data_IF_115396986046
#
_entry.id   IF_115396986046
#
_cell.length_a   1.000
_cell.length_b   1.000
_cell.length_c   1.000
_cell.angle_alpha   90.00
_cell.angle_beta   90.00
_cell.angle_gamma   90.00
#
_symmetry.space_group_name_H-M   'P 1'
#
loop_
_entity.id
_entity.type
_entity.pdbx_description
1 polymer ?
#
# COMPACT_ATOMS: atom_id res chain seq x y z
N UNK A 1 3.18 17.10 17.94
CA UNK A 1 3.87 17.18 16.70
C UNK A 1 4.83 18.99 16.76
N UNK A 2 5.89 18.68 17.02
CA UNK A 2 7.02 20.05 16.34
C UNK A 2 6.80 20.55 14.98
N UNK A 3 6.00 21.60 14.68
CA UNK A 3 6.38 21.77 13.94
C UNK A 3 7.36 22.22 12.98
N UNK A 4 7.64 21.80 12.11
CA UNK A 4 8.95 22.16 11.08
C UNK A 4 9.40 23.46 10.38
N UNK A 5 8.25 24.65 11.29
CA UNK A 5 8.57 26.14 10.68
C UNK A 5 9.30 26.57 12.03
N UNK A 6 10.12 27.42 11.62
CA UNK A 6 10.99 28.16 12.13
C UNK A 6 10.18 29.35 13.06
N UNK A 7 10.36 29.58 14.66
CA UNK A 7 10.05 30.48 15.77
C UNK A 7 9.72 31.71 15.27
N UNK A 8 10.72 32.34 13.93
CA UNK A 8 10.25 33.36 13.14
C UNK A 8 10.11 33.34 11.85
N UNK A 9 9.23 33.80 11.51
CA UNK A 9 8.36 34.01 10.13
C UNK A 9 9.58 33.83 9.02
N UNK A 10 10.28 35.21 9.46
CA UNK A 10 11.18 35.62 8.63
C UNK A 10 11.74 34.73 7.75
N UNK A 11 12.53 33.42 8.57
CA UNK A 11 12.81 32.47 8.34
C UNK A 11 12.76 31.70 7.58
N UNK A 12 11.67 31.66 7.41
CA UNK A 12 10.99 30.30 6.85
C UNK A 12 10.92 29.98 5.52
N UNK A 13 12.18 29.75 5.05
CA UNK A 13 12.64 30.06 3.63
C UNK A 13 11.85 28.29 2.53
N UNK A 14 11.63 28.70 1.48
CA UNK A 14 11.17 27.56 0.61
C UNK A 14 12.11 26.35 0.99
N UNK A 15 11.41 25.13 0.62
CA UNK A 15 13.03 24.63 0.86
C UNK A 15 12.44 23.46 -0.39
N UNK A 16 11.82 23.76 -1.48
CA UNK A 16 11.66 22.80 -2.69
C UNK A 16 12.54 24.04 -3.65
N UNK A 17 13.05 22.88 -4.43
CA UNK A 17 13.94 23.32 -6.01
C UNK A 17 13.03 22.90 -6.99
N UNK A 18 12.71 23.70 -8.13
CA UNK A 18 12.56 23.34 -9.37
C UNK A 18 13.79 23.20 -10.77
N UNK A 19 13.48 22.14 -10.99
CA UNK A 19 15.04 22.54 -12.31
C UNK A 19 14.34 22.19 -13.39
N UNK A 20 15.09 23.06 -14.65
CA UNK A 20 14.09 22.54 -15.85
C UNK A 20 15.27 22.47 -16.90
N UNK A 21 14.90 21.60 -17.64
CA UNK A 21 15.96 21.39 -18.77
C UNK A 21 15.91 20.26 -19.64
N UNK A 22 16.13 20.60 -20.75
CA UNK A 22 15.67 19.69 -21.67
C UNK A 22 16.12 18.13 -21.78
N UNK A 23 15.71 17.32 -23.07
CA UNK A 23 16.98 15.66 -22.83
C UNK A 23 17.67 15.93 -22.78
N UNK A 24 18.74 15.02 -21.79
CA UNK A 24 20.40 14.93 -22.18
C UNK A 24 20.91 16.09 -21.43
N UNK A 25 20.02 17.15 -20.81
CA UNK A 25 20.67 18.46 -19.97
C UNK A 25 21.31 17.90 -18.61
N UNK A 26 21.39 16.66 -18.36
CA UNK A 26 22.39 16.17 -17.38
C UNK A 26 21.49 16.40 -15.72
N UNK A 27 20.07 16.45 -15.84
CA UNK A 27 19.48 17.09 -14.91
C UNK A 27 19.66 15.55 -13.36
N UNK A 28 20.06 14.73 -13.88
CA UNK A 28 20.18 13.15 -13.19
C UNK A 28 21.56 13.23 -12.58
N UNK A 29 22.19 13.70 -13.65
CA UNK A 29 24.09 12.96 -13.36
C UNK A 29 24.22 14.65 -12.56
N UNK A 30 24.39 15.86 -12.75
CA UNK A 30 24.67 17.22 -12.69
C UNK A 30 23.93 17.43 -11.27
N UNK A 31 22.59 16.90 -10.99
CA UNK A 31 21.82 17.80 -9.82
C UNK A 31 21.46 16.70 -9.00
N UNK A 32 20.86 15.79 -9.17
CA UNK A 32 20.18 14.73 -8.29
C UNK A 32 21.23 13.51 -7.55
N UNK A 33 21.93 13.16 -8.66
CA UNK A 33 23.11 12.24 -8.32
C UNK A 33 24.41 13.28 -7.11
N UNK A 34 24.82 13.79 -6.95
CA UNK A 34 25.54 14.96 -6.29
C UNK A 34 25.10 15.13 -4.70
N UNK A 35 23.37 15.64 -4.89
CA UNK A 35 22.38 15.82 -3.58
C UNK A 35 22.24 14.17 -2.83
N UNK A 36 22.17 13.10 -3.51
CA UNK A 36 22.01 11.67 -3.54
C UNK A 36 22.95 10.98 -2.23
N UNK A 37 24.52 11.64 -3.02
CA UNK A 37 25.73 10.98 -2.76
C UNK A 37 26.06 11.77 -1.58
N UNK A 38 25.45 12.98 -0.86
CA UNK A 38 26.08 13.53 0.21
C UNK A 38 25.66 12.43 1.16
N UNK A 39 24.45 11.51 1.54
CA UNK A 39 23.96 10.33 2.15
C UNK A 39 23.57 11.33 3.59
N UNK A 40 22.67 12.50 3.49
CA UNK A 40 23.01 13.50 4.55
C UNK A 40 21.48 13.39 5.21
N UNK A 41 20.49 12.53 4.49
CA UNK A 41 18.84 12.70 4.68
C UNK A 41 18.27 11.27 4.45
N UNK A 42 17.39 10.99 4.72
CA UNK A 42 16.21 10.06 4.16
C UNK A 42 15.56 10.40 2.91
N UNK A 43 15.52 9.62 1.91
CA UNK A 43 15.11 10.49 0.31
C UNK A 43 13.87 9.25 -0.04
N UNK A 44 12.58 9.83 -0.72
CA UNK A 44 11.91 9.32 -1.44
C UNK A 44 12.33 9.32 -2.87
N UNK A 45 12.59 8.57 -4.35
CA UNK A 45 12.99 8.97 -5.26
C UNK A 45 12.07 8.19 -6.20
N UNK A 46 11.77 9.32 -7.51
CA UNK A 46 11.15 8.69 -8.45
C UNK A 46 11.84 8.26 -9.28
N UNK A 47 12.32 7.19 -10.03
CA UNK A 47 13.17 6.57 -10.83
C UNK A 47 12.60 6.03 -12.05
N UNK A 48 11.78 6.68 -12.72
CA UNK A 48 11.35 6.00 -14.02
C UNK A 48 11.85 5.08 -14.99
N UNK A 49 13.33 5.43 -14.99
CA UNK A 49 14.28 4.68 -15.66
C UNK A 49 15.23 3.41 -15.04
N UNK A 50 15.28 3.62 -13.83
CA UNK A 50 15.89 2.37 -12.99
C UNK A 50 17.56 2.74 -12.81
N UNK A 51 18.00 3.79 -13.68
CA UNK A 51 19.79 4.54 -13.23
C UNK A 51 19.95 4.86 -12.14
N UNK A 52 19.38 5.19 -11.42
CA UNK A 52 19.72 5.79 -9.85
C UNK A 52 20.01 4.81 -9.25
N UNK A 53 18.96 3.73 -8.70
CA UNK A 53 19.15 2.33 -7.75
C UNK A 53 20.52 1.76 -7.76
N UNK A 54 20.87 1.53 -9.60
CA UNK A 54 21.95 1.03 -9.94
C UNK A 54 23.29 1.46 -9.59
N UNK A 55 23.33 3.01 -9.79
CA UNK A 55 24.49 3.84 -10.25
C UNK A 55 24.61 4.71 -8.34
N UNK A 56 23.67 4.37 -7.52
CA UNK A 56 23.73 5.09 -6.06
C UNK A 56 23.51 4.29 -5.12
N UNK A 57 22.85 2.60 -5.54
CA UNK A 57 22.34 1.96 -4.45
C UNK A 57 23.16 1.53 -3.48
N UNK A 58 24.37 0.87 -3.94
CA UNK A 58 24.97 0.33 -3.82
C UNK A 58 26.29 1.14 -2.65
N UNK A 59 26.07 2.74 -2.86
CA UNK A 59 26.43 3.87 -2.60
C UNK A 59 26.24 3.85 -0.38
N UNK A 60 24.65 4.18 -1.10
CA UNK A 60 23.48 4.02 0.03
C UNK A 60 23.82 3.16 0.74
N UNK A 61 23.45 1.62 0.68
CA UNK A 61 23.34 0.74 1.05
C UNK A 61 24.98 0.54 2.34
N UNK A 62 26.32 1.23 1.61
CA UNK A 62 27.69 1.13 2.35
C UNK A 62 27.32 1.91 3.08
N UNK A 63 26.38 3.59 3.34
CA UNK A 63 26.09 4.24 4.23
C UNK A 63 25.22 3.50 5.30
N UNK A 64 24.96 2.78 5.11
CA UNK A 64 23.67 1.90 6.41
C UNK A 64 22.47 2.34 6.32
N UNK A 65 21.96 2.75 5.09
CA UNK A 65 20.44 3.22 4.77
C UNK A 65 19.79 1.64 4.23
N UNK A 66 18.46 1.74 4.47
CA UNK A 66 17.41 0.67 3.93
C UNK A 66 16.87 1.24 2.96
N UNK A 67 17.45 0.52 1.72
CA UNK A 67 16.96 0.59 0.39
C UNK A 67 15.43 -0.19 0.23
N UNK A 68 14.38 0.17 0.06
CA UNK A 68 13.36 -0.30 -0.39
C UNK A 68 12.62 0.58 -1.85
N UNK A 69 12.13 -0.94 -2.39
CA UNK A 69 12.29 -0.54 -4.02
C UNK A 69 10.82 -1.15 -4.12
N UNK A 70 9.86 -0.33 -4.63
CA UNK A 70 8.62 -0.48 -5.14
C UNK A 70 8.39 -0.12 -6.31
N UNK A 71 8.34 -1.64 -7.79
CA UNK A 71 8.53 -1.86 -8.67
C UNK A 71 7.48 -2.16 -9.68
N UNK A 72 6.54 -1.00 -10.05
CA UNK A 72 5.41 -1.11 -10.75
C UNK A 72 5.00 -2.34 -12.09
N UNK A 73 6.48 -2.58 -12.57
CA UNK A 73 6.92 -2.90 -13.86
C UNK A 73 7.20 -4.38 -14.05
N UNK A 74 8.39 -4.59 -12.75
CA UNK A 74 8.83 -6.20 -12.45
C UNK A 74 8.29 -6.21 -11.12
N UNK A 75 6.84 -6.62 -10.66
CA UNK A 75 6.49 -6.97 -9.53
C UNK A 75 7.43 -8.16 -8.53
N UNK A 76 8.34 -8.95 -9.32
CA UNK A 76 9.39 -9.90 -8.45
C UNK A 76 10.22 -9.35 -8.36
N UNK A 77 10.80 -8.16 -8.36
CA UNK A 77 11.94 -7.23 -8.22
C UNK A 77 10.98 -6.48 -7.57
N UNK A 78 9.77 -6.20 -6.73
CA UNK A 78 9.06 -4.96 -5.76
C UNK A 78 9.35 -5.82 -4.72
N UNK A 79 9.25 -4.59 -3.62
CA UNK A 79 8.59 -5.08 -2.21
C UNK A 79 7.22 -4.80 -2.70
N UNK A 80 6.36 -5.35 -1.85
CA UNK A 80 4.94 -5.55 -1.79
C UNK A 80 4.66 -3.80 -0.83
N UNK A 81 3.51 -3.70 -1.39
CA UNK A 81 2.80 -2.33 -1.16
C UNK A 81 1.34 -2.79 -0.86
N UNK A 82 1.14 -2.73 0.75
CA UNK A 82 -0.42 -2.73 0.68
C UNK A 82 -0.82 -1.63 1.29
N UNK A 83 -2.17 -0.68 1.15
CA UNK A 83 -2.39 0.80 1.60
C UNK A 83 -3.08 0.23 2.60
N UNK A 84 -3.64 -0.96 2.97
CA UNK A 84 -4.44 -1.23 3.98
C UNK A 84 -3.51 -1.58 5.16
N UNK A 85 -3.25 -1.96 5.46
CA UNK A 85 -1.62 -1.65 6.82
C UNK A 85 -1.62 -0.23 7.10
N UNK A 86 -1.76 0.64 6.57
CA UNK A 86 -1.04 1.79 6.96
C UNK A 86 -2.74 2.78 7.33
N UNK A 87 -3.81 2.31 7.01
CA UNK A 87 -5.31 2.38 7.91
C UNK A 87 -5.60 2.47 9.73
N UNK A 88 -5.13 3.81 10.07
CA UNK A 88 -5.20 3.68 11.38
C UNK A 88 -6.82 4.20 12.41
N UNK A 89 -7.68 5.06 10.87
CA UNK A 89 -8.60 6.01 11.74
C UNK A 89 -9.64 5.96 10.20
N UNK A 90 -10.87 6.36 10.32
CA UNK A 90 -11.51 6.50 9.38
C UNK A 90 -11.30 7.89 7.97
N UNK A 91 -9.98 8.71 8.73
CA UNK A 91 -9.48 9.78 8.24
C UNK A 91 -8.41 8.93 7.04
N UNK A 92 -8.16 7.94 7.46
CA UNK A 92 -6.70 7.43 6.61
C UNK A 92 -8.17 6.78 5.45
N UNK A 93 -9.44 5.90 5.64
CA UNK A 93 -10.00 5.12 4.51
C UNK A 93 -10.50 6.41 3.70
N UNK A 94 -11.02 7.78 4.02
CA UNK A 94 -11.08 8.86 3.12
C UNK A 94 -10.02 9.15 2.74
N UNK A 95 -8.60 9.21 2.65
CA UNK A 95 -7.05 10.08 2.49
C UNK A 95 -7.27 8.56 1.17
N UNK A 96 -7.12 7.79 1.47
CA UNK A 96 -7.21 6.63 0.32
C UNK A 96 -8.22 6.93 -0.86
N UNK A 97 -9.59 6.66 -0.08
CA UNK A 97 -10.27 6.78 -1.33
C UNK A 97 -9.71 7.87 -2.40
N UNK A 98 -10.03 9.07 -1.51
CA UNK A 98 -9.60 10.44 -2.12
C UNK A 98 -8.55 10.34 -3.26
N UNK A 99 -7.79 9.83 -3.08
CA UNK A 99 -6.00 9.39 -3.47
C UNK A 99 -6.46 8.65 -5.00
N UNK A 100 -7.17 7.24 -4.75
CA UNK A 100 -7.69 6.48 -5.68
C UNK A 100 -8.33 7.40 -6.87
N UNK A 101 -9.74 8.06 -6.00
CA UNK A 101 -10.82 8.88 -7.47
C UNK A 101 -10.00 10.05 -7.88
N UNK A 102 -9.07 10.63 -7.12
CA UNK A 102 -7.67 11.38 -8.14
C UNK A 102 -7.13 11.00 -8.74
N UNK A 103 -6.64 9.76 -8.85
CA UNK A 103 -5.30 9.41 -9.71
C UNK A 103 -6.33 8.39 -10.60
N UNK A 104 -7.63 8.58 -11.15
CA UNK A 104 -8.27 7.42 -11.93
C UNK A 104 -9.07 8.48 -12.76
N UNK A 105 -9.06 9.99 -12.28
CA UNK A 105 -9.93 10.85 -12.98
C UNK A 105 -8.90 10.59 -14.03
N UNK A 106 -9.39 10.89 -15.21
CA UNK A 106 -8.71 11.13 -16.78
C UNK A 106 -8.76 12.66 -16.85
N UNK A 107 -7.77 13.04 -18.14
CA UNK A 107 -7.82 14.46 -18.17
C UNK A 107 -8.94 15.10 -19.02
N UNK A 108 -10.08 14.17 -18.87
CA UNK A 108 -11.32 14.82 -19.02
C UNK A 108 -11.87 15.48 -18.04
N UNK A 109 -12.80 16.75 -18.64
CA UNK A 109 -13.55 17.54 -17.97
C UNK A 109 -14.34 17.11 -16.73
N UNK A 110 -14.23 17.24 -15.49
CA UNK A 110 -13.97 17.15 -13.89
C UNK A 110 -15.64 16.45 -14.20
N UNK A 111 -15.28 15.05 -14.10
CA UNK A 111 -17.02 14.37 -13.86
C UNK A 111 -17.79 14.86 -12.88
N UNK A 112 -19.08 15.15 -12.92
CA UNK A 112 -19.99 15.57 -11.90
C UNK A 112 -19.90 15.47 -11.01
N UNK A 113 -19.66 16.80 -9.74
CA UNK A 113 -19.26 16.57 -8.26
C UNK A 113 -20.14 15.20 -7.89
N UNK A 114 -21.38 15.17 -8.26
CA UNK A 114 -22.62 14.33 -7.65
C UNK A 114 -22.16 13.10 -8.04
N UNK A 115 -21.29 12.00 -9.50
CA UNK A 115 -20.40 10.96 -9.07
C UNK A 115 -19.69 11.41 -8.87
N UNK A 116 -18.62 12.29 -8.61
CA UNK A 116 -17.50 11.74 -7.37
C UNK A 116 -17.99 12.01 -6.34
N UNK A 117 -18.38 12.38 -5.32
CA UNK A 117 -19.56 11.96 -4.23
C UNK A 117 -19.99 10.86 -4.06
N UNK A 118 -20.66 10.32 -5.04
CA UNK A 118 -20.86 8.89 -5.01
C UNK A 118 -20.19 7.88 -4.97
N UNK A 119 -19.22 8.14 -6.29
CA UNK A 119 -18.16 6.64 -5.83
C UNK A 119 -17.06 7.02 -4.21
N UNK A 120 -17.01 8.53 -3.73
CA UNK A 120 -16.35 8.39 -2.63
C UNK A 120 -16.96 7.34 -1.54
N UNK A 121 -18.30 7.94 -1.25
CA UNK A 121 -19.25 7.23 -0.06
C UNK A 121 -19.32 5.37 -0.69
N UNK A 122 -19.27 5.20 -1.46
CA UNK A 122 -19.01 3.94 -1.77
C UNK A 122 -17.62 2.94 -1.74
N UNK A 123 -16.41 3.63 -2.28
CA UNK A 123 -14.95 3.31 -1.73
C UNK A 123 -14.82 3.22 -0.41
N UNK A 124 -15.38 4.55 0.41
CA UNK A 124 -15.19 4.40 1.51
C UNK A 124 -16.04 3.60 2.30
N UNK A 125 -17.46 2.35 1.92
CA UNK A 125 -17.75 1.92 2.47
C UNK A 125 -17.42 0.45 2.55
N UNK A 126 -16.78 0.29 1.03
CA UNK A 126 -16.33 -0.74 0.94
C UNK A 126 -15.13 -1.17 1.45
N UNK A 127 -14.14 -0.03 1.35
CA UNK A 127 -12.64 -0.47 2.00
C UNK A 127 -13.03 -0.19 3.79
N UNK A 128 -14.15 0.31 3.95
CA UNK A 128 -14.01 0.12 5.21
C UNK A 128 -14.86 -0.75 5.94
N UNK A 129 -15.51 -1.56 5.32
CA UNK A 129 -16.12 -2.99 5.24
C UNK A 129 -14.65 -4.25 5.65
N UNK A 130 -13.59 -4.08 4.38
CA UNK A 130 -12.66 -4.77 4.27
C UNK A 130 -12.14 -4.48 5.64
N UNK A 131 -11.72 -3.24 5.74
CA UNK A 131 -10.66 -3.10 6.56
C UNK A 131 -11.13 -3.38 8.34
N UNK A 132 -12.65 -3.01 8.50
CA UNK A 132 -13.18 -3.91 10.22
C UNK A 132 -13.39 -4.86 10.40
N UNK A 133 -14.06 -5.90 9.00
CA UNK A 133 -14.78 -6.66 9.19
C UNK A 133 -14.33 -7.89 8.73
N UNK A 134 -13.18 -7.64 7.46
CA UNK A 134 -12.73 -8.95 6.59
C UNK A 134 -11.42 -9.38 7.45
N UNK A 135 -10.93 -10.31 7.47
CA UNK A 135 -9.79 -10.99 7.64
C UNK A 135 -8.23 -10.38 7.37
N UNK A 136 -7.15 -10.58 8.17
CA UNK A 136 -6.30 -9.57 7.77
C UNK A 136 -5.35 -9.86 6.33
N UNK A 137 -5.83 -11.26 5.96
CA UNK A 137 -5.06 -11.62 4.92
C UNK A 137 -5.67 -11.00 3.63
N UNK A 138 -7.13 -10.80 3.98
CA UNK A 138 -8.40 -10.52 2.70
C UNK A 138 -8.30 -8.52 2.78
N UNK A 139 -7.50 -8.25 3.74
CA UNK A 139 -7.42 -6.86 3.36
C UNK A 139 -6.48 -6.33 2.53
N UNK A 140 -7.11 -6.31 1.01
CA UNK A 140 -6.13 -6.06 0.10
C UNK A 140 -7.05 -5.34 -0.90
N UNK A 141 -6.12 -5.18 -2.21
CA UNK A 141 -6.61 -4.24 -3.67
C UNK A 141 -7.85 -5.56 -4.03
N UNK A 142 -7.46 -6.46 -4.09
CA UNK A 142 -7.62 -7.94 -4.98
C UNK A 142 -9.79 -8.11 -4.17
N UNK A 143 -9.55 -7.87 -3.11
CA UNK A 143 -10.81 -8.24 -2.29
C UNK A 143 -11.80 -6.89 -2.75
N UNK A 144 -11.33 -5.68 -2.47
CA UNK A 144 -11.87 -4.48 -2.67
C UNK A 144 -12.09 -4.55 -4.41
N UNK A 145 -11.54 -5.22 -5.64
CA UNK A 145 -11.96 -5.54 -6.74
C UNK A 145 -12.95 -6.69 -6.78
N UNK A 146 -13.17 -7.56 -5.94
CA UNK A 146 -14.44 -9.29 -5.82
C UNK A 146 -14.98 -8.09 -5.69
N UNK A 147 -15.40 -7.44 -4.26
CA UNK A 147 -16.50 -6.29 -3.78
C UNK A 147 -17.17 -5.41 -4.93
N UNK A 148 -16.39 -4.98 -5.28
CA UNK A 148 -16.74 -4.37 -6.98
C UNK A 148 -17.53 -5.46 -7.60
N UNK A 149 -16.98 -6.22 -8.24
CA UNK A 149 -17.41 -7.22 -9.22
C UNK A 149 -19.06 -7.77 -8.77
N UNK A 150 -18.85 -7.51 -7.36
CA UNK A 150 -20.23 -8.29 -6.81
C UNK A 150 -21.49 -7.53 -6.72
N UNK A 151 -20.49 -5.77 -6.76
CA UNK A 151 -22.25 -5.05 -7.24
C UNK A 151 -22.81 -5.21 -8.22
N UNK A 152 -23.48 -5.96 -8.60
CA UNK A 152 -24.15 -6.29 -9.86
C UNK A 152 -25.59 -5.40 -9.46
N UNK A 153 -25.79 -4.54 -10.70
CA UNK A 153 -27.49 -3.84 -10.43
C UNK A 153 -28.22 -4.55 -12.08
N UNK A 154 -29.86 -4.79 -11.42
CA UNK A 154 -30.67 -5.09 -12.44
C UNK A 154 -31.70 -3.98 -12.99
N UNK A 155 -31.57 -3.47 -13.99
CA UNK A 155 -32.95 -2.49 -13.82
C UNK A 155 -34.18 -3.22 -13.71
N UNK A 156 -34.44 -4.32 -14.08
CA UNK A 156 -35.45 -4.69 -14.44
C UNK A 156 -36.36 -5.42 -13.18
N UNK A 157 -35.67 -5.54 -12.18
CA UNK A 157 -35.39 -6.21 -10.56
C UNK A 157 -35.42 -5.11 -9.41
N UNK A 158 -36.00 -4.17 -8.90
CA UNK A 158 -35.84 -3.00 -8.21
C UNK A 158 -35.63 -3.63 -6.76
N UNK A 159 -35.81 -4.91 -6.28
CA UNK A 159 -36.03 -5.94 -5.14
C UNK A 159 -34.79 -6.72 -5.13
N UNK A 160 -33.68 -6.42 -6.50
CA UNK A 160 -32.85 -7.41 -6.47
C UNK A 160 -31.77 -6.82 -5.01
N UNK A 161 -30.95 -7.76 -4.32
CA UNK A 161 -29.98 -7.62 -3.72
C UNK A 161 -28.84 -8.14 -4.61
N UNK A 162 -27.56 -7.54 -4.69
CA UNK A 162 -26.63 -8.37 -4.70
C UNK A 162 -25.97 -8.85 -3.38
N UNK A 163 -25.05 -9.66 -3.75
CA UNK A 163 -24.11 -10.48 -2.38
C UNK A 163 -23.32 -8.81 -1.36
N UNK A 164 -23.06 -8.36 -2.32
CA UNK A 164 -22.64 -6.75 -1.41
C UNK A 164 -23.81 -6.40 -0.17
N UNK A 165 -24.92 -5.96 -0.71
CA UNK A 165 -26.03 -5.38 -0.29
C UNK A 165 -26.47 -6.15 0.89
N UNK A 166 -26.13 -7.77 0.71
CA UNK A 166 -26.47 -8.84 1.80
C UNK A 166 -25.73 -8.40 2.77
N UNK A 167 -24.58 -8.62 2.43
CA UNK A 167 -23.30 -8.32 3.77
C UNK A 167 -23.44 -6.93 4.38
N UNK A 168 -23.92 -5.75 3.48
CA UNK A 168 -24.29 -4.53 4.67
C UNK A 168 -25.42 -4.76 5.40
N UNK A 169 -26.62 -5.40 5.22
CA UNK A 169 -27.40 -5.61 5.52
C UNK A 169 -27.25 -6.20 6.65
N UNK A 170 -26.84 -7.29 7.18
CA UNK A 170 -26.25 -8.55 7.83
C UNK A 170 -25.40 -7.88 8.72
N UNK A 171 -24.49 -6.47 8.08
CA UNK A 171 -23.53 -6.49 9.07
C UNK A 171 -24.61 -4.67 9.80
N UNK A 172 -25.35 -4.62 9.09
CA UNK A 172 -26.16 -3.00 10.03
C UNK A 172 -26.85 -4.19 10.98
N UNK A 173 -27.53 -5.43 10.87
CA UNK A 173 -28.24 -5.86 11.74
C UNK A 173 -27.86 -6.33 13.50
N UNK A 174 -26.28 -6.62 12.62
CA UNK A 174 -25.24 -6.64 14.16
C UNK A 174 -24.84 -4.88 14.60
N UNK A 175 -24.70 -4.29 13.59
CA UNK A 175 -23.86 -2.85 14.06
C UNK A 175 -24.31 -1.61 13.43
N UNK A 176 -25.54 -1.51 13.14
CA UNK A 176 -25.93 -0.14 13.29
C UNK A 176 -25.10 0.97 12.97
N UNK A 177 -24.45 1.19 13.93
CA UNK A 177 -23.41 2.50 13.81
C UNK A 177 -22.09 2.66 13.26
N UNK A 178 -21.97 1.58 12.65
CA UNK A 178 -20.31 1.52 12.06
C UNK A 178 -20.14 2.20 11.05
N UNK A 179 -19.12 2.45 10.61
CA UNK A 179 -18.32 3.15 9.71
C UNK A 179 -19.32 3.12 8.19
N UNK A 180 -18.81 1.82 7.86
CA UNK A 180 -18.90 1.21 6.55
C UNK A 180 -20.42 1.17 6.46
N UNK A 181 -20.78 0.61 7.12
CA UNK A 181 -22.89 1.09 6.93
C UNK A 181 -23.37 1.96 6.66
N UNK A 182 -22.65 3.13 7.58
CA UNK A 182 -23.69 4.50 7.47
C UNK A 182 -23.23 5.44 6.12
N UNK A 183 -21.95 4.85 5.39
CA UNK A 183 -21.32 5.28 4.28
C UNK A 183 -22.38 4.51 2.66
N UNK A 184 -22.51 3.69 3.63
CA UNK A 184 -23.38 2.66 2.63
C UNK A 184 -24.62 2.91 2.37
N UNK A 185 -25.50 3.43 3.51
CA UNK A 185 -26.74 3.58 3.43
C UNK A 185 -26.76 4.82 2.44
N UNK A 186 -25.67 5.96 3.23
CA UNK A 186 -25.63 6.85 2.30
C UNK A 186 -25.65 7.03 0.69
N UNK A 187 -24.97 5.78 0.58
CA UNK A 187 -24.61 5.84 -1.05
C UNK A 187 -25.66 5.10 -1.67
N UNK A 188 -26.11 4.04 -0.89
CA UNK A 188 -27.58 3.56 -1.50
C UNK A 188 -28.68 4.55 -1.81
N UNK A 189 -28.80 5.89 -0.60
CA UNK A 189 -29.76 6.97 -0.87
C UNK A 189 -29.49 7.66 -2.20
N UNK A 190 -28.10 8.28 -2.74
CA UNK A 190 -27.28 8.82 -3.35
C UNK A 190 -28.08 8.16 -4.75
N UNK A 191 -27.57 6.65 -4.91
CA UNK A 191 -27.39 5.76 -5.89
C UNK A 191 -28.88 5.51 -6.08
N UNK A 192 -30.23 5.47 -5.51
CA UNK A 192 -31.67 5.38 -6.11
C UNK A 192 -32.01 6.33 -7.05
N UNK A 193 -31.21 7.89 -6.69
CA UNK A 193 -31.20 8.95 -7.60
C UNK A 193 -30.41 8.67 -8.45
N UNK A 194 -29.56 7.91 -8.88
CA UNK A 194 -28.62 7.39 -9.97
C UNK A 194 -28.85 6.17 -10.83
N UNK A 195 -29.76 5.46 -10.45
CA UNK A 195 -30.37 4.33 -11.40
C UNK A 195 -31.47 5.20 -11.82
N UNK A 196 -32.37 5.41 -11.25
CA UNK A 196 -33.29 6.33 -12.17
C UNK A 196 -32.93 7.17 -12.96
N UNK A 197 -31.39 7.72 -13.28
CA UNK A 197 -30.61 8.74 -14.58
C UNK A 197 -29.92 7.39 -15.28
N UNK A 198 -29.69 6.24 -15.20
CA UNK A 198 -29.07 5.59 -16.25
C UNK A 198 -27.26 5.34 -15.91
N UNK A 199 -26.92 6.23 -15.21
CA UNK A 199 -25.64 6.18 -15.60
C UNK A 199 -24.23 5.83 -15.08
N UNK A 200 -25.03 5.05 -14.31
CA UNK A 200 -23.59 4.55 -12.88
C UNK A 200 -22.91 3.37 -13.56
N UNK A 201 -22.23 3.27 -14.50
CA UNK A 201 -21.80 1.75 -14.74
C UNK A 201 -20.47 1.33 -14.02
N UNK A 202 -20.61 0.31 -13.28
CA UNK A 202 -19.72 -0.70 -12.12
C UNK A 202 -18.43 -0.99 -13.01
N UNK A 203 -18.32 -0.85 -14.29
CA UNK A 203 -17.19 -1.27 -15.25
C UNK A 203 -16.44 -0.66 -15.56
N UNK A 204 -16.71 0.81 -15.35
CA UNK A 204 -15.78 2.06 -15.84
C UNK A 204 -15.12 2.72 -14.28
N UNK A 205 -15.42 1.73 -13.06
CA UNK A 205 -14.49 1.90 -11.80
C UNK A 205 -13.50 0.57 -11.78
N UNK A 206 -13.77 -0.29 -12.57
CA UNK A 206 -12.71 -1.11 -12.61
C UNK A 206 -11.47 -0.96 -13.26
N UNK A 207 -11.41 -0.21 -14.64
CA UNK A 207 -10.46 0.36 -15.30
C UNK A 207 -9.88 1.30 -14.33
N UNK A 208 -10.22 1.88 -13.48
CA UNK A 208 -9.70 3.03 -12.97
C UNK A 208 -8.71 2.77 -11.54
N UNK A 209 -9.39 1.00 -11.26
CA UNK A 209 -8.54 1.17 -9.95
C UNK A 209 -7.20 0.70 -9.98
N UNK A 210 -7.11 -0.50 -11.21
CA UNK A 210 -6.21 -0.50 -11.70
C UNK A 210 -4.89 -0.34 -12.62
N UNK A 211 -5.23 0.72 -12.78
CA UNK A 211 -4.42 2.44 -13.24
C UNK A 211 -3.86 2.86 -12.54
N UNK A 212 -4.09 2.95 -10.98
CA UNK A 212 -3.28 3.84 -9.76
C UNK A 212 -1.78 3.43 -9.30
N UNK A 213 -1.33 1.80 -9.81
CA UNK A 213 -0.05 1.97 -9.18
C UNK A 213 1.03 2.06 -10.73
N UNK A 214 1.35 3.36 -10.54
CA UNK A 214 2.59 3.67 -11.15
C UNK A 214 3.46 4.36 -10.08
N UNK A 215 4.62 3.63 -10.53
CA UNK A 215 5.84 3.45 -9.69
C UNK A 215 6.53 4.53 -8.61
N UNK A 216 6.98 3.90 -7.70
CA UNK A 216 7.73 4.79 -6.84
C UNK A 216 8.90 4.52 -5.51
N UNK A 217 9.78 4.94 -5.31
CA UNK A 217 10.83 4.01 -4.36
C UNK A 217 11.28 4.76 -3.46
N UNK A 218 10.83 4.53 -2.24
CA UNK A 218 11.71 4.90 -0.69
C UNK A 218 13.15 4.29 -0.34
N UNK A 219 13.51 5.64 0.55
CA UNK A 219 14.92 5.36 0.58
C UNK A 219 14.74 5.68 2.14
N UNK A 220 15.34 5.23 2.98
CA UNK A 220 15.34 5.28 4.29
C UNK A 220 16.76 5.09 5.14
N UNK A 221 17.23 6.38 5.95
CA UNK A 221 18.58 6.29 6.99
C UNK A 221 18.06 6.41 7.97
N UNK A 222 18.14 5.02 9.10
CA UNK A 222 18.26 4.60 10.20
C UNK A 222 17.02 4.44 10.95
N UNK A 223 16.33 3.09 11.27
CA UNK A 223 15.68 2.68 12.17
C UNK A 223 14.73 2.83 12.79
N UNK A 224 13.29 2.76 12.48
CA UNK A 224 12.91 1.81 13.43
C UNK A 224 11.72 0.81 12.96
N UNK A 225 12.00 -0.39 12.82
CA UNK A 225 10.80 -1.94 12.38
C UNK A 225 9.62 -1.30 13.19
N UNK A 226 8.74 -1.06 12.44
CA UNK A 226 7.28 -1.83 13.40
C UNK A 226 7.01 -2.35 11.92
N UNK A 227 7.80 -3.77 12.05
CA UNK A 227 7.02 -5.02 11.77
C UNK A 227 6.71 -5.51 12.83
N UNK A 228 5.62 -5.60 13.49
CA UNK A 228 4.73 -6.10 13.74
C UNK A 228 5.01 -7.71 13.67
N UNK A 229 6.15 -8.13 15.04
CA UNK A 229 6.61 -9.62 14.81
C UNK A 229 4.88 -10.14 15.03
N UNK A 230 4.09 -10.64 14.13
CA UNK A 230 3.58 -11.63 14.84
C UNK A 230 4.24 -12.67 15.11
N UNK A 231 4.60 -12.84 16.31
CA UNK A 231 4.56 -14.15 17.49
C UNK A 231 3.66 -14.99 16.59
N UNK A 232 4.11 -15.60 16.22
CA UNK A 232 3.53 -17.60 16.21
C UNK A 232 4.00 -17.96 17.65
N UNK A 233 3.25 -17.69 18.16
CA UNK A 233 3.05 -18.40 19.70
C UNK A 233 3.01 -19.93 19.11
N UNK A 234 4.22 -20.21 18.88
CA UNK A 234 4.78 -21.85 19.03
C UNK A 234 4.11 -21.98 20.90
N UNK A 235 3.01 -22.55 20.89
CA UNK A 235 2.29 -23.30 22.15
C UNK A 235 3.10 -23.99 22.77
N UNK A 236 3.79 -23.81 23.57
CA UNK A 236 4.95 -24.89 24.67
C UNK A 236 3.95 -25.78 25.19
N UNK A 237 3.35 -26.88 25.11
CA UNK A 237 2.73 -27.45 26.25
C UNK A 237 3.60 -28.06 26.73
N UNK A 238 4.06 -27.44 28.60
CA UNK A 238 5.33 -28.22 29.12
C UNK A 238 4.24 -29.87 29.59
N UNK A 239 5.29 -30.73 29.38
CA UNK A 239 4.73 -31.79 30.17
C UNK A 239 6.12 -32.24 30.76
N UNK A 240 6.31 -31.87 32.09
CA UNK A 240 7.52 -32.63 32.73
C UNK A 240 7.68 -34.10 33.07
N UNK A 241 8.83 -34.72 32.51
CA UNK A 241 9.74 -36.27 32.93
C UNK A 241 9.57 -37.11 31.53
N UNK A 242 10.79 -37.74 30.80
CA UNK A 242 11.11 -38.57 30.69
C UNK A 242 12.48 -38.44 30.16
N UNK A 243 13.74 -39.13 30.35
CA UNK A 243 14.77 -39.37 29.73
C UNK A 243 14.90 -40.23 28.93
N UNK A 244 15.24 -39.89 27.09
CA UNK A 244 16.38 -40.97 26.77
C UNK A 244 17.22 -40.29 25.57
N UNK A 245 18.60 -39.79 26.34
CA UNK A 245 19.34 -40.91 25.61
C UNK A 245 19.93 -40.57 24.25
N UNK A 246 20.90 -39.67 23.40
CA UNK A 246 21.32 -40.10 21.92
C UNK A 246 22.52 -39.02 22.08
N UNK A 247 23.82 -38.69 22.05
CA UNK A 247 24.74 -38.64 21.47
C UNK A 247 25.16 -37.37 20.66
N UNK A 248 25.33 -36.26 21.82
CA UNK A 248 25.85 -34.83 21.01
C UNK A 248 27.37 -35.04 20.09
N UNK A 249 26.57 -35.20 18.85
CA UNK A 249 27.75 -34.78 17.63
C UNK A 249 28.45 -33.05 17.98
N UNK A 250 29.46 -32.81 18.65
CA UNK A 250 29.98 -31.51 18.99
C UNK A 250 30.43 -31.13 17.29
N UNK A 251 29.50 -29.71 16.66
CA UNK A 251 29.64 -29.43 15.46
C UNK A 251 30.91 -28.07 15.99
N UNK A 252 31.77 -28.66 15.54
CA UNK A 252 32.90 -27.73 15.12
C UNK A 252 32.63 -26.46 14.67
N UNK A 253 32.78 -25.39 14.86
CA UNK A 253 32.57 -23.79 14.36
C UNK A 253 33.31 -24.24 12.94
N UNK A 254 33.06 -23.55 11.62
CA UNK A 254 34.18 -23.50 10.93
C UNK A 254 34.66 -22.03 11.26
N UNK A 255 36.31 -22.72 11.00
CA UNK A 255 36.43 -21.56 11.02
C UNK A 255 36.63 -20.59 9.74
N UNK A 256 36.92 -19.78 10.54
CA UNK A 256 36.92 -18.38 9.44
C UNK A 256 38.56 -17.88 8.30
N UNK A 257 38.02 -18.09 7.21
CA UNK A 257 39.63 -17.73 6.79
C UNK A 257 39.78 -16.00 6.20
N UNK A 258 40.43 -15.61 6.86
CA UNK A 258 40.93 -14.15 6.31
C UNK A 258 40.70 -13.20 6.04
N UNK A 259 39.37 -13.39 5.38
CA UNK A 259 38.85 -12.11 4.63
C UNK A 259 37.26 -12.24 5.18
N UNK A 260 36.63 -13.54 5.80
CA UNK A 260 35.35 -13.14 6.61
C UNK A 260 34.32 -13.36 5.75
N UNK A 261 34.34 -14.43 4.37
CA UNK A 261 33.31 -14.52 3.52
C UNK A 261 32.70 -15.95 3.77
N UNK A 262 31.26 -16.46 3.83
CA UNK A 262 30.88 -18.04 3.61
C UNK A 262 30.61 -18.05 2.21
N UNK A 263 31.39 -19.19 1.65
CA UNK A 263 31.64 -19.77 0.04
C UNK A 263 29.42 -20.34 0.11
N UNK A 264 28.65 -19.88 -1.17
CA UNK A 264 27.86 -20.77 -1.64
C UNK A 264 27.04 -21.20 -1.00
N UNK A 265 25.47 -21.27 -0.23
CA UNK A 265 24.29 -21.85 -0.64
C UNK A 265 23.05 -21.23 -1.19
N UNK A 266 22.53 -21.50 -2.18
CA UNK A 266 21.16 -21.31 -3.17
C UNK A 266 19.77 -22.00 -1.80
N UNK A 267 19.09 -21.63 -1.43
CA UNK A 267 17.89 -22.13 -1.33
C UNK A 267 16.78 -22.31 -2.41
N UNK A 268 16.06 -23.48 -2.32
CA UNK A 268 15.12 -24.31 -3.41
C UNK A 268 14.06 -22.95 -2.89
N UNK A 269 13.30 -22.93 -4.44
CA UNK A 269 12.03 -22.35 -4.62
C UNK A 269 11.09 -23.20 -4.40
N UNK A 270 10.19 -23.10 -3.38
CA UNK A 270 8.79 -23.93 -3.07
C UNK A 270 7.40 -22.87 -3.18
N UNK A 271 6.73 -22.94 -4.07
CA UNK A 271 5.66 -22.12 -4.45
C UNK A 271 5.01 -21.31 -3.24
N UNK A 272 4.74 -20.52 -3.59
CA UNK A 272 3.04 -19.66 -3.78
C UNK A 272 3.12 -18.62 -4.30
N UNK A 273 2.49 -18.97 -5.63
CA UNK A 273 1.98 -17.43 -6.12
C UNK A 273 0.49 -16.88 -5.96
N UNK A 274 0.28 -16.09 -5.64
CA UNK A 274 -0.46 -15.15 -6.24
C UNK A 274 -0.34 -13.65 -5.17
#
# INVERSE_FOLDING_TARGET
MMGNRPKNPANARNKNVLIIGGSGSGKTRFWLKPNLLQGHSSYVITDPKGDIVIDCGHFLLKKGYDVRIFNTINFRKSMHYNPFSYIHSEKDILKLTTTLISNTKGDGKAGDEFWTKAETLLYCALIGYIHYEAPQDEQNFATLIEFLNAMEVREDDENFQNPVDQMFEALKQKKPNHFAVRQYAKFKLTAGVITSKSSFNTRDNKVRVEAVFRGFYIIEKGGRCYAERQHHSAVRTSVPGRRASGRIKQYQQPEKNAHGLCEGQRPALSGAFY
#
